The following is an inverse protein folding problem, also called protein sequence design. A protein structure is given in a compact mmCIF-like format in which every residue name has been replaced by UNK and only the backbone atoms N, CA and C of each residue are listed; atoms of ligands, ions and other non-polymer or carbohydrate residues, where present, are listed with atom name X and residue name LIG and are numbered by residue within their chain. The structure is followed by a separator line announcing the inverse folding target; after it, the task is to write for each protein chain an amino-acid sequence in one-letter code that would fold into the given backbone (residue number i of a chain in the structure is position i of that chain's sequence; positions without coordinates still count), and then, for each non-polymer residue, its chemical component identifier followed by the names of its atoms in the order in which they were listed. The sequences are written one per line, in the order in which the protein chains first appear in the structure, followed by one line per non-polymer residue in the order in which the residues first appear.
data_IF_103075536505
#
_entry.id   IF_103075536505
#
_cell.length_a   1.000
_cell.length_b   1.000
_cell.length_c   1.000
_cell.angle_alpha   90.00
_cell.angle_beta   90.00
_cell.angle_gamma   90.00
#
_symmetry.space_group_name_H-M   'P 1'
#
loop_
_entity.id
_entity.type
_entity.pdbx_description
1 polymer ?
#
# COMPACT_ATOMS: atom_id res chain seq x y z
N UNK A 1 -5.96 -43.87 47.29
CA UNK A 1 -5.29 -42.42 46.85
C UNK A 1 -4.60 -42.86 45.48
N UNK A 2 -5.38 -42.44 44.64
CA UNK A 2 -6.46 -41.56 44.03
C UNK A 2 -6.18 -40.01 44.39
N UNK A 3 -5.99 -38.59 43.20
CA UNK A 3 -6.61 -39.12 42.47
C UNK A 3 -5.49 -38.14 41.36
N UNK A 4 -5.74 -38.72 39.53
CA UNK A 4 -5.55 -37.58 38.96
C UNK A 4 -5.51 -36.24 38.39
N UNK A 5 -4.86 -35.58 37.41
CA UNK A 5 -5.31 -34.89 36.39
C UNK A 5 -4.52 -34.78 35.43
N UNK A 6 -4.87 -34.90 34.09
CA UNK A 6 -4.90 -34.30 32.66
C UNK A 6 -3.35 -34.65 32.22
N UNK A 7 -2.74 -35.47 31.47
CA UNK A 7 -2.43 -35.06 30.48
C UNK A 7 -3.17 -34.35 29.02
N UNK A 8 -2.62 -33.71 28.14
CA UNK A 8 -2.89 -33.04 26.89
C UNK A 8 -1.97 -31.92 25.99
N UNK A 9 -1.29 -31.24 25.66
CA UNK A 9 -1.67 -32.65 23.79
C UNK A 9 -0.40 -33.12 24.20
N UNK A 10 0.17 -34.08 23.19
CA UNK A 10 0.02 -33.98 21.31
C UNK A 10 0.31 -33.14 20.47
N UNK A 11 1.35 -32.27 19.85
CA UNK A 11 2.17 -33.18 19.12
C UNK A 11 1.16 -33.66 18.10
N UNK A 12 0.75 -32.44 17.06
CA UNK A 12 0.29 -32.93 15.28
C UNK A 12 0.64 -31.80 14.11
N UNK A 13 1.89 -32.41 13.74
CA UNK A 13 2.23 -33.03 12.98
C UNK A 13 1.91 -32.34 11.29
N UNK A 14 2.78 -32.84 10.73
CA UNK A 14 3.31 -32.72 9.28
C UNK A 14 2.26 -33.04 8.48
N UNK A 15 2.54 -32.16 7.19
CA UNK A 15 1.89 -33.35 5.65
C UNK A 15 0.37 -33.43 5.33
N UNK A 16 0.02 -32.47 4.38
CA UNK A 16 -0.89 -32.37 3.96
C UNK A 16 -1.05 -32.73 2.40
N UNK A 17 -0.06 -33.46 2.06
CA UNK A 17 0.54 -33.95 0.90
C UNK A 17 -0.72 -35.41 0.37
N UNK A 18 -0.89 -34.89 -1.45
CA UNK A 18 -0.87 -36.07 -2.33
C UNK A 18 -2.86 -36.22 -3.34
N UNK A 19 -2.46 -35.99 -4.53
CA UNK A 19 -3.17 -36.64 -5.07
C UNK A 19 -4.16 -36.14 -5.45
N UNK A 20 -4.75 -35.40 -5.86
CA UNK A 20 -5.70 -35.03 -7.29
C UNK A 20 -4.77 -35.23 -8.66
N UNK A 21 -4.80 -36.65 -9.08
CA UNK A 21 -3.74 -36.18 -10.47
C UNK A 21 -5.12 -36.22 -11.61
N UNK A 22 -5.42 -35.22 -11.96
CA UNK A 22 -6.18 -34.71 -12.95
C UNK A 22 -5.63 -34.27 -14.15
N UNK A 23 -5.75 -34.45 -15.18
CA UNK A 23 -5.24 -34.20 -16.61
C UNK A 23 -5.03 -32.80 -16.84
N UNK A 24 -4.39 -31.86 -17.22
CA UNK A 24 -3.86 -30.55 -18.10
C UNK A 24 -5.15 -29.58 -18.12
N UNK A 25 -5.17 -28.87 -17.31
CA UNK A 25 -5.82 -27.77 -17.82
C UNK A 25 -4.77 -26.36 -17.04
N UNK A 26 -4.12 -25.56 -17.34
CA UNK A 26 -2.96 -24.53 -17.79
C UNK A 26 -3.45 -23.60 -17.07
N UNK A 27 -3.44 -23.16 -15.81
CA UNK A 27 -3.60 -22.36 -14.56
C UNK A 27 -2.27 -21.90 -13.85
N UNK A 28 -1.20 -21.29 -13.94
CA UNK A 28 0.03 -21.02 -12.96
C UNK A 28 -0.76 -20.11 -11.77
N UNK A 29 -0.29 -20.48 -10.69
CA UNK A 29 -0.84 -19.78 -9.20
C UNK A 29 0.76 -18.97 -9.24
N UNK A 30 0.51 -17.83 -9.33
CA UNK A 30 1.41 -16.71 -8.91
C UNK A 30 0.94 -16.00 -8.10
N UNK A 31 1.34 -16.34 -6.57
CA UNK A 31 1.25 -15.57 -6.05
C UNK A 31 2.42 -14.46 -6.14
N UNK A 32 1.18 -13.13 -6.31
CA UNK A 32 1.95 -11.69 -6.58
C UNK A 32 1.80 -10.76 -4.83
N UNK A 33 2.83 -10.57 -4.06
CA UNK A 33 3.05 -9.92 -2.92
C UNK A 33 2.86 -8.35 -3.17
N UNK A 34 1.77 -7.89 -3.24
CA UNK A 34 2.08 -5.70 -2.94
C UNK A 34 1.86 -6.29 -1.94
N UNK A 35 1.82 -7.01 -0.87
CA UNK A 35 1.96 -6.28 0.53
C UNK A 35 3.47 -7.01 1.51
N UNK A 36 4.25 -5.73 1.57
CA UNK A 36 5.05 -5.67 2.64
C UNK A 36 5.05 -4.05 3.29
N UNK A 37 5.05 -4.42 4.12
CA UNK A 37 4.58 -2.82 4.58
C UNK A 37 4.58 -2.89 6.33
N UNK A 38 6.12 -3.03 6.72
CA UNK A 38 6.49 -2.16 7.93
C UNK A 38 6.89 -0.91 7.62
N UNK A 39 4.97 -0.08 7.92
CA UNK A 39 4.81 1.26 7.61
C UNK A 39 4.01 1.56 8.93
N UNK A 40 4.07 1.31 9.93
CA UNK A 40 3.34 1.57 10.84
C UNK A 40 4.44 2.52 12.23
N UNK A 41 5.62 2.91 11.56
CA UNK A 41 6.34 4.14 12.67
C UNK A 41 5.72 5.39 12.42
N UNK A 42 5.12 5.98 13.45
CA UNK A 42 4.56 7.10 13.97
C UNK A 42 6.02 8.09 14.16
N UNK A 43 6.57 8.19 13.05
CA UNK A 43 7.42 8.89 13.97
C UNK A 43 6.82 10.91 14.14
N UNK A 44 6.85 10.67 15.23
CA UNK A 44 6.06 12.30 15.64
C UNK A 44 7.34 13.41 15.79
N UNK A 45 7.53 14.28 14.87
CA UNK A 45 8.25 15.50 15.46
C UNK A 45 7.04 16.54 15.67
N UNK A 46 6.08 16.03 16.57
CA UNK A 46 5.24 17.79 16.44
C UNK A 46 4.10 17.07 17.31
N UNK A 47 4.22 17.13 18.99
CA UNK A 47 3.50 17.52 20.11
C UNK A 47 2.85 16.10 20.18
N UNK A 48 2.52 15.63 21.87
CA UNK A 48 1.97 14.49 22.06
C UNK A 48 0.35 14.98 21.99
N UNK A 49 -0.22 15.95 21.21
CA UNK A 49 -1.61 16.29 20.87
C UNK A 49 -2.04 15.29 19.57
N UNK A 50 -0.91 15.11 18.88
CA UNK A 50 -1.51 15.20 17.53
C UNK A 50 -1.37 13.88 17.08
N UNK A 51 -2.68 12.58 16.75
CA UNK A 51 -2.27 11.70 16.57
C UNK A 51 -3.27 11.28 14.81
N UNK A 52 -3.38 10.20 14.24
CA UNK A 52 -3.30 9.84 13.06
C UNK A 52 -3.63 8.44 12.73
N UNK A 53 -4.42 8.08 12.42
CA UNK A 53 -4.96 6.86 11.47
C UNK A 53 -5.30 6.47 10.51
N UNK A 54 -4.43 6.34 9.26
CA UNK A 54 -3.99 5.69 8.09
C UNK A 54 -5.19 4.16 7.99
N UNK A 55 -6.09 4.37 6.80
CA UNK A 55 -6.74 3.03 6.53
C UNK A 55 -6.88 2.56 5.17
N UNK A 56 -7.23 1.50 4.63
CA UNK A 56 -7.57 1.49 4.01
C UNK A 56 -8.55 -0.21 3.49
N UNK A 57 -9.58 0.52 3.89
CA UNK A 57 -10.92 -0.84 3.88
C UNK A 57 -11.39 -1.45 2.77
N UNK A 58 -10.81 -0.51 1.04
CA UNK A 58 -11.16 -1.79 0.57
C UNK A 58 -9.89 -2.28 0.05
N UNK A 59 -8.95 -2.41 0.51
CA UNK A 59 -7.30 -3.28 0.76
C UNK A 59 -7.21 -4.41 1.27
N UNK A 60 -8.00 -3.97 2.34
CA UNK A 60 -7.19 -4.78 3.68
C UNK A 60 -8.83 -5.62 4.40
N UNK A 61 -9.80 -4.52 4.49
CA UNK A 61 -11.09 -4.91 5.40
C UNK A 61 -11.15 -4.39 6.77
N UNK A 62 -10.22 -3.27 7.42
CA UNK A 62 -9.76 -2.61 8.29
C UNK A 62 -10.55 -1.15 8.30
N UNK A 63 -10.82 -0.88 9.45
CA UNK A 63 -11.54 0.31 9.28
C UNK A 63 -11.17 1.21 10.71
N UNK A 64 -10.61 0.72 11.70
CA UNK A 64 -9.87 0.82 13.04
C UNK A 64 -8.06 0.77 13.23
N UNK A 65 -8.05 1.14 12.23
CA UNK A 65 -5.91 1.52 12.43
C UNK A 65 -5.37 0.06 12.68
N UNK A 66 -6.12 -1.22 12.62
CA UNK A 66 -5.83 -2.23 12.80
C UNK A 66 -4.69 -3.00 12.25
N UNK A 67 -5.10 -2.73 10.75
CA UNK A 67 -4.45 -3.32 9.70
C UNK A 67 -3.01 -3.14 9.41
N UNK A 68 -2.33 -4.17 9.06
CA UNK A 68 -0.82 -4.37 9.11
C UNK A 68 -0.54 -3.97 7.15
N UNK A 69 -1.58 -3.91 6.34
CA UNK A 69 -1.37 -4.06 4.97
C UNK A 69 -0.89 -5.52 4.24
N UNK A 70 -1.07 -6.07 5.17
CA UNK A 70 -0.61 -7.85 4.58
C UNK A 70 -1.69 -8.90 4.83
N UNK A 71 -2.40 -8.41 5.74
CA UNK A 71 -3.53 -9.15 6.24
C UNK A 71 -5.03 -8.81 6.03
N UNK A 72 -5.91 -10.15 5.72
CA UNK A 72 -7.05 -9.59 5.33
C UNK A 72 -8.12 -9.84 6.55
N UNK A 73 -8.53 -8.38 7.14
CA UNK A 73 -9.59 -8.48 8.48
C UNK A 73 -10.39 -9.59 8.35
N UNK A 74 -10.18 -10.82 9.41
CA UNK A 74 -10.87 -12.02 9.44
C UNK A 74 -12.60 -12.00 9.48
N UNK A 75 -12.72 -10.18 10.31
CA UNK A 75 -14.65 -9.73 10.06
C UNK A 75 -15.12 -9.11 8.85
N UNK A 76 -13.99 -9.27 8.25
CA UNK A 76 -14.67 -8.35 6.81
C UNK A 76 -15.63 -9.32 5.62
N UNK A 77 -16.27 -8.63 5.46
CA UNK A 77 -17.38 -8.83 4.64
C UNK A 77 -16.57 -9.28 2.88
N UNK A 78 -17.26 -10.00 2.16
CA UNK A 78 -16.87 -10.13 0.52
C UNK A 78 -14.85 -9.93 0.71
N UNK A 79 -14.63 -11.04 1.30
CA UNK A 79 -13.29 -11.04 1.26
C UNK A 79 -12.52 -10.97 0.00
N UNK A 80 -13.48 -11.91 -1.04
CA UNK A 80 -12.58 -12.23 -2.50
C UNK A 80 -12.80 -10.82 -3.15
N UNK A 81 -13.42 -9.56 -3.09
CA UNK A 81 -13.40 -8.28 -3.59
C UNK A 81 -12.34 -7.57 -3.21
N UNK A 82 -11.75 -7.89 -1.88
CA UNK A 82 -11.02 -6.91 -1.58
C UNK A 82 -9.48 -6.93 -2.45
N UNK A 83 -8.55 -5.92 -2.22
CA UNK A 83 -7.25 -6.01 -3.20
C UNK A 83 -6.26 -6.14 -2.66
N UNK A 84 -6.19 -6.77 -1.73
CA UNK A 84 -5.10 -7.67 -1.05
C UNK A 84 -5.43 -9.31 -1.45
N UNK A 85 -6.89 -9.81 -1.43
CA UNK A 85 -7.04 -11.01 -2.22
C UNK A 85 -7.12 -10.98 -3.79
N UNK A 86 -7.34 -10.02 -4.38
CA UNK A 86 -6.90 -9.57 -5.89
C UNK A 86 -5.89 -9.70 -6.18
N UNK A 87 -4.85 -8.83 -5.69
CA UNK A 87 -3.66 -8.46 -5.90
C UNK A 87 -2.94 -10.44 -6.07
N UNK A 88 -3.21 -10.88 -5.18
CA UNK A 88 -2.35 -12.17 -4.85
C UNK A 88 -2.49 -13.41 -6.14
N UNK A 89 -3.19 -12.65 -6.69
CA UNK A 89 -3.36 -13.75 -8.35
C UNK A 89 -3.85 -12.82 -9.23
N UNK A 90 -3.05 -11.05 -9.50
CA UNK A 90 -3.36 -10.10 -10.22
C UNK A 90 -3.04 -10.99 -11.98
N UNK A 91 -3.71 -10.58 -12.85
CA UNK A 91 -3.20 -10.25 -14.31
C UNK A 91 -3.39 -9.18 -15.12
N UNK A 92 -2.55 -8.81 -16.22
CA UNK A 92 -2.17 -7.82 -17.34
C UNK A 92 -3.72 -7.30 -17.18
N UNK A 93 -3.69 -6.09 -16.82
CA UNK A 93 -5.30 -5.53 -17.12
C UNK A 93 -6.45 -5.54 -15.42
N UNK A 94 -5.76 -6.18 -14.51
CA UNK A 94 -6.53 -6.22 -12.86
C UNK A 94 -6.71 -5.03 -12.46
N UNK A 95 -7.91 -4.56 -12.30
CA UNK A 95 -8.25 -3.62 -11.33
C UNK A 95 -8.01 -3.71 -9.98
N UNK A 96 -7.10 -3.05 -9.27
CA UNK A 96 -6.80 -3.79 -7.94
C UNK A 96 -7.02 -2.44 -7.02
N UNK A 97 -8.80 -2.75 -5.96
CA UNK A 97 -8.96 -1.64 -4.87
C UNK A 97 -8.35 -1.72 -4.14
N UNK A 98 -8.12 -0.21 -3.86
CA UNK A 98 -6.86 0.54 -2.55
C UNK A 98 -7.43 1.77 -2.22
N UNK A 99 -7.97 2.67 -0.74
CA UNK A 99 -8.45 3.96 -0.80
C UNK A 99 -7.64 4.37 0.29
N UNK A 100 -6.28 4.75 0.65
CA UNK A 100 -5.31 5.32 1.59
C UNK A 100 -6.52 6.54 2.36
N UNK A 101 -6.71 6.42 3.42
CA UNK A 101 -7.67 7.76 3.67
C UNK A 101 -7.01 7.92 4.87
N UNK A 102 -6.97 9.49 5.53
CA UNK A 102 -6.29 9.48 7.11
C UNK A 102 -7.07 10.00 7.85
N UNK A 103 -7.46 9.19 9.10
CA UNK A 103 -8.51 9.69 10.04
C UNK A 103 -7.57 10.74 11.07
N UNK A 104 -8.45 12.24 11.53
CA UNK A 104 -7.62 12.85 12.56
C UNK A 104 -8.18 12.05 13.74
N UNK A 105 -7.43 11.93 14.82
CA UNK A 105 -7.81 10.75 16.10
C UNK A 105 -7.29 11.42 17.26
N UNK A 106 -6.77 12.70 16.93
CA UNK A 106 -6.48 13.51 17.90
C UNK A 106 -7.69 13.96 19.25
N UNK A 107 -7.05 13.30 20.51
CA UNK A 107 -7.85 13.07 21.71
C UNK A 107 -7.87 14.35 22.68
N UNK A 108 -6.95 15.67 22.13
CA UNK A 108 -6.36 16.96 22.97
C UNK A 108 -7.52 17.62 22.80
N UNK A 109 -8.23 18.45 23.81
CA UNK A 109 -8.95 19.73 23.24
C UNK A 109 -8.33 20.68 23.51
N UNK A 110 -7.14 21.14 22.74
CA UNK A 110 -6.71 22.16 21.84
C UNK A 110 -6.98 22.15 20.19
N UNK A 111 -7.21 20.80 19.94
CA UNK A 111 -6.75 20.50 18.72
C UNK A 111 -8.25 20.18 17.70
N UNK A 112 -8.73 21.11 17.47
CA UNK A 112 -9.73 20.65 16.53
C UNK A 112 -9.87 19.99 15.29
N UNK A 113 -8.59 20.41 14.57
CA UNK A 113 -8.57 20.13 13.06
C UNK A 113 -7.26 20.13 12.76
N UNK A 114 -6.54 19.58 11.52
CA UNK A 114 -5.37 19.13 11.14
C UNK A 114 -5.61 19.12 10.19
N UNK A 115 -3.90 19.45 8.81
CA UNK A 115 -3.72 19.53 7.86
C UNK A 115 -3.18 18.01 7.39
N UNK A 116 -3.42 17.40 6.33
CA UNK A 116 -3.06 16.17 6.26
C UNK A 116 -1.97 16.20 4.88
N UNK A 117 -1.27 15.56 5.38
CA UNK A 117 0.07 15.10 4.18
C UNK A 117 -0.39 13.20 3.97
N UNK A 118 0.52 12.98 2.81
CA UNK A 118 0.50 11.58 2.22
C UNK A 118 1.88 11.57 1.73
N UNK A 119 2.87 10.09 1.80
CA UNK A 119 4.18 10.12 1.09
C UNK A 119 3.72 8.86 -0.08
N UNK A 120 3.61 8.72 -0.68
CA UNK A 120 4.09 7.36 -1.54
C UNK A 120 4.90 7.27 -2.20
N UNK A 121 5.95 5.93 -1.96
CA UNK A 121 6.50 5.08 -2.65
C UNK A 121 6.51 3.83 -3.53
N UNK A 122 7.04 3.67 -4.49
CA UNK A 122 6.86 2.55 -5.48
C UNK A 122 8.51 1.40 -5.35
N UNK A 123 7.71 0.58 -4.84
CA UNK A 123 8.99 -0.28 -5.02
C UNK A 123 8.54 -1.78 -6.44
N UNK A 124 9.71 -2.31 -7.02
CA UNK A 124 9.67 -3.56 -7.64
C UNK A 124 10.74 -4.87 -7.24
N UNK A 125 10.40 -6.06 -7.74
CA UNK A 125 11.11 -7.31 -7.50
C UNK A 125 12.10 -7.13 -8.87
N UNK A 126 13.63 -6.73 -8.97
CA UNK A 126 14.12 -6.53 -9.95
C UNK A 126 14.26 -8.19 -10.87
N UNK A 127 13.80 -9.29 -10.17
CA UNK A 127 14.20 -10.86 -10.50
C UNK A 127 13.16 -11.57 -9.72
N UNK A 128 12.45 -12.61 -9.71
CA UNK A 128 11.79 -13.45 -9.58
C UNK A 128 12.33 -14.35 -8.06
N UNK A 129 11.74 -13.57 -6.89
CA UNK A 129 12.51 -14.00 -5.30
C UNK A 129 13.67 -13.43 -5.14
N UNK A 130 14.07 -12.27 -5.80
CA UNK A 130 15.15 -10.94 -5.21
C UNK A 130 15.05 -10.40 -4.40
N UNK A 131 15.20 -8.62 -4.45
CA UNK A 131 14.97 -7.89 -3.46
C UNK A 131 13.99 -6.92 -4.11
N UNK A 132 13.50 -6.22 -3.46
CA UNK A 132 12.81 -4.81 -3.94
C UNK A 132 13.52 -4.01 -4.07
N UNK A 133 13.83 -3.48 -5.14
CA UNK A 133 14.11 -1.94 -5.05
C UNK A 133 12.93 -0.26 -5.45
N UNK A 134 13.60 0.29 -5.27
CA UNK A 134 13.03 1.62 -5.08
C UNK A 134 13.06 2.17 -6.89
N UNK A 135 11.81 2.61 -7.14
CA UNK A 135 11.74 2.88 -8.52
C UNK A 135 10.80 3.85 -8.78
N UNK A 136 10.91 5.08 -9.63
CA UNK A 136 10.23 6.45 -10.07
C UNK A 136 8.67 6.07 -10.70
N UNK A 137 7.81 7.18 -10.14
CA UNK A 137 6.78 6.95 -10.36
C UNK A 137 6.57 6.51 -12.01
N UNK A 138 7.14 7.53 -12.72
CA UNK A 138 7.60 7.05 -14.20
C UNK A 138 7.95 5.97 -14.58
N UNK A 139 8.43 4.99 -13.88
CA UNK A 139 9.21 3.33 -14.15
C UNK A 139 7.91 2.83 -13.44
N UNK A 140 7.46 3.45 -12.52
CA UNK A 140 6.07 2.46 -12.12
C UNK A 140 4.76 2.41 -13.03
N UNK A 141 4.33 3.60 -13.36
CA UNK A 141 3.38 3.77 -14.49
C UNK A 141 3.73 2.80 -15.93
N UNK A 142 4.50 2.02 -15.65
CA UNK A 142 5.11 0.95 -16.55
C UNK A 142 4.58 -0.45 -16.07
N UNK A 143 4.35 -0.41 -15.34
CA UNK A 143 3.75 -1.84 -14.58
C UNK A 143 2.49 -1.20 -13.84
N UNK A 144 1.76 -0.40 -13.53
CA UNK A 144 0.51 -0.03 -13.46
C UNK A 144 0.01 1.70 -13.25
N UNK A 145 -0.99 1.85 -13.60
CA UNK A 145 -1.53 3.44 -13.03
C UNK A 145 -2.34 3.59 -12.19
N UNK A 146 -2.32 4.50 -11.68
CA UNK A 146 -2.73 4.91 -10.17
C UNK A 146 -3.72 6.47 -10.76
N UNK A 147 -5.00 6.40 -10.28
CA UNK A 147 -5.79 7.56 -10.98
C UNK A 147 -5.93 8.04 -9.40
N UNK A 148 -4.95 9.10 -9.37
CA UNK A 148 -4.72 10.10 -7.88
C UNK A 148 -5.68 11.28 -8.05
N UNK A 149 -6.60 11.40 -6.81
CA UNK A 149 -7.51 12.10 -6.48
C UNK A 149 -7.61 13.47 -6.70
N UNK A 150 -7.05 14.45 -7.58
CA UNK A 150 -6.47 15.39 -7.75
C UNK A 150 -7.73 16.93 -7.03
N UNK A 151 -8.70 16.20 -7.01
CA UNK A 151 -9.62 17.01 -6.87
C UNK A 151 -9.68 17.77 -5.35
N UNK A 152 -8.58 16.74 -4.53
CA UNK A 152 -8.62 16.88 -2.88
C UNK A 152 -7.36 16.73 -2.64
N UNK A 153 -6.47 16.55 -3.77
CA UNK A 153 -4.97 15.93 -3.13
C UNK A 153 -4.29 16.61 -4.08
N UNK A 154 -3.12 17.66 -3.41
CA UNK A 154 -2.29 18.11 -4.40
C UNK A 154 -0.89 17.14 -4.14
N UNK A 155 -0.54 17.03 -5.28
CA UNK A 155 0.89 16.22 -5.29
C UNK A 155 1.78 17.66 -5.54
N UNK A 156 2.43 18.23 -4.06
CA UNK A 156 3.46 19.16 -3.82
C UNK A 156 4.92 18.87 -3.72
N UNK A 157 5.45 17.52 -4.23
CA UNK A 157 6.96 17.14 -4.39
C UNK A 157 7.07 15.60 -5.06
N UNK A 158 8.44 15.77 -5.30
CA UNK A 158 8.66 14.22 -5.40
C UNK A 158 10.25 14.25 -4.74
N UNK A 159 10.49 13.51 -4.58
CA UNK A 159 12.33 13.30 -3.79
C UNK A 159 13.28 12.64 -4.57
N UNK A 160 14.64 12.28 -4.60
CA UNK A 160 15.80 12.07 -5.07
C UNK A 160 15.35 10.12 -5.14
N UNK A 161 14.52 9.71 -4.87
CA UNK A 161 14.61 8.17 -4.37
C UNK A 161 12.92 8.16 -5.43
N UNK A 162 12.36 8.99 -5.95
CA UNK A 162 11.27 9.41 -6.76
C UNK A 162 10.07 9.02 -5.94
N UNK A 163 9.67 9.39 -5.15
CA UNK A 163 8.78 9.45 -4.15
C UNK A 163 7.92 10.07 -4.38
N UNK A 164 6.28 10.45 -4.08
CA UNK A 164 5.74 11.76 -4.32
C UNK A 164 5.48 11.99 -2.82
N UNK A 165 5.25 13.49 -3.03
CA UNK A 165 4.22 13.82 -1.64
C UNK A 165 3.19 14.98 -1.89
N UNK A 166 2.00 14.40 -1.42
CA UNK A 166 0.65 15.20 -1.79
C UNK A 166 0.47 15.51 -0.02
N UNK A 167 -0.49 16.82 -0.55
CA UNK A 167 -1.19 18.00 0.69
C UNK A 167 -2.93 17.64 0.47
N UNK A 168 -3.43 17.35 1.47
CA UNK A 168 -4.82 17.53 1.62
C UNK A 168 -5.41 18.92 1.48
N UNK A 169 -6.02 18.97 -0.37
CA UNK A 169 -6.52 20.35 -0.63
C UNK A 169 -5.87 20.26 -1.74
N UNK A 170 -5.95 22.12 -2.24
CA UNK A 170 -5.44 22.56 -3.53
C UNK A 170 -3.90 23.26 -3.06
N UNK A 171 -3.22 23.47 -4.36
CA UNK A 171 -2.12 24.15 -4.37
C UNK A 171 -2.23 25.46 -3.64
N UNK A 172 -3.41 26.35 -3.46
CA UNK A 172 -3.56 27.56 -2.93
C UNK A 172 -3.99 27.66 -1.75
N UNK A 173 -4.59 26.01 -1.24
CA UNK A 173 -5.42 26.14 -0.03
C UNK A 173 -5.68 24.77 0.55
N UNK A 174 -4.54 24.73 1.66
CA UNK A 174 -4.61 23.22 2.49
C UNK A 174 -6.36 23.25 3.00
N UNK A 175 -6.70 21.77 3.18
CA UNK A 175 -7.77 21.93 3.52
C UNK A 175 -7.76 20.67 5.34
N UNK A 176 -8.10 21.60 6.07
CA UNK A 176 -8.37 21.29 7.35
C UNK A 176 -9.01 19.73 7.78
N UNK A 177 -8.55 18.86 8.16
CA UNK A 177 -9.65 17.84 8.76
C UNK A 177 -10.12 17.90 10.45
N UNK A 178 -11.50 18.22 10.55
CA UNK A 178 -11.84 17.97 12.09
C UNK A 178 -11.44 16.67 12.85
N UNK A 179 -10.95 16.97 14.12
CA UNK A 179 -11.50 16.01 15.08
C UNK A 179 -12.42 14.93 14.50
N UNK A 180 -11.55 13.38 14.52
CA UNK A 180 -12.83 12.37 14.19
C UNK A 180 -13.81 12.39 12.64
N UNK A 181 -12.85 13.23 11.95
CA UNK A 181 -13.74 13.37 10.51
C UNK A 181 -12.31 12.36 9.80
N UNK A 182 -12.28 12.46 8.16
CA UNK A 182 -11.56 11.79 7.66
C UNK A 182 -11.45 12.17 6.17
N UNK A 183 -10.26 12.09 5.44
CA UNK A 183 -9.66 12.82 4.30
C UNK A 183 -10.75 11.56 3.18
N UNK A 184 -11.09 12.59 1.91
CA UNK A 184 -11.41 11.32 0.97
C UNK A 184 -9.83 10.80 0.29
N UNK A 185 -10.63 9.76 -0.52
CA UNK A 185 -9.06 8.63 -0.59
C UNK A 185 -7.96 9.19 -1.18
N UNK A 186 -6.89 9.17 -1.60
CA UNK A 186 -6.20 9.87 -2.35
C UNK A 186 -5.82 9.07 -3.76
N UNK A 187 -6.38 7.56 -3.59
CA UNK A 187 -6.76 7.30 -4.75
C UNK A 187 -7.83 6.00 -4.38
N UNK A 188 -8.38 5.43 -5.13
CA UNK A 188 -9.46 4.33 -5.07
C UNK A 188 -8.79 2.95 -5.62
N UNK A 189 -7.64 2.90 -6.87
CA UNK A 189 -7.78 1.93 -7.55
C UNK A 189 -6.67 1.78 -8.45
N UNK A 190 -5.86 0.49 -8.24
CA UNK A 190 -4.64 0.30 -9.21
C UNK A 190 -4.98 -0.92 -10.24
N UNK A 191 -4.40 -0.09 -11.52
CA UNK A 191 -4.78 -0.48 -12.75
C UNK A 191 -3.51 -1.49 -13.44
N UNK A 192 -3.28 -2.89 -12.91
CA UNK A 192 -2.29 -2.90 -13.87
C UNK A 192 -2.21 -3.05 -15.51
N UNK A 193 -0.80 -2.71 -15.39
CA UNK A 193 -0.98 -2.80 -16.85
C UNK A 193 -0.99 -3.77 -17.67
N UNK A 194 -1.20 -3.52 -19.24
CA UNK A 194 -1.81 -4.75 -20.43
C UNK A 194 -1.92 -3.95 -21.83
N UNK A 195 0.18 -4.78 -22.40
CA UNK A 195 0.02 -4.53 -23.24
C UNK A 195 0.89 -5.86 -23.97
N UNK A 196 1.42 -5.98 -24.97
CA UNK A 196 2.05 -6.84 -25.65
C UNK A 196 3.26 -7.23 -25.22
N UNK A 197 4.13 -6.56 -24.15
CA UNK A 197 5.06 -6.67 -23.37
C UNK A 197 5.08 -7.27 -21.78
N UNK A 198 3.98 -6.50 -21.47
CA UNK A 198 3.94 -7.12 -20.09
C UNK A 198 3.24 -8.54 -20.06
N UNK A 199 3.91 -9.77 -20.18
CA UNK A 199 3.35 -10.91 -20.64
C UNK A 199 3.72 -12.25 -19.26
N UNK A 200 3.03 -12.62 -19.32
CA UNK A 200 2.96 -14.40 -18.47
C UNK A 200 3.65 -15.18 -19.54
N UNK A 201 4.81 -14.95 -20.10
CA UNK A 201 5.64 -16.15 -20.52
C UNK A 201 5.30 -17.28 -20.18
N UNK A 202 4.82 -18.48 -20.89
CA UNK A 202 4.60 -19.75 -20.05
C UNK A 202 6.13 -20.78 -20.47
N UNK A 203 7.27 -20.40 -21.31
CA UNK A 203 8.33 -20.87 -22.13
C UNK A 203 9.41 -20.76 -21.42
N UNK A 204 9.45 -19.73 -20.75
CA UNK A 204 10.50 -18.92 -20.27
C UNK A 204 10.84 -17.45 -19.69
N UNK A 205 11.77 -16.83 -19.05
CA UNK A 205 12.02 -16.16 -18.57
C UNK A 205 11.63 -14.63 -19.25
N UNK A 206 11.06 -13.83 -18.76
CA UNK A 206 10.33 -12.49 -19.56
C UNK A 206 11.69 -11.64 -18.70
N UNK A 207 12.29 -10.51 -19.60
CA UNK A 207 12.84 -9.16 -18.69
C UNK A 207 11.65 -8.12 -19.84
N UNK A 208 11.78 -6.91 -18.81
CA UNK A 208 11.22 -6.04 -19.09
C UNK A 208 11.98 -4.51 -18.96
N UNK A 209 11.54 -3.58 -19.81
CA UNK A 209 11.88 -2.28 -19.37
C UNK A 209 11.29 -1.12 -18.78
N UNK A 210 11.55 -0.65 -17.72
CA UNK A 210 11.32 0.30 -17.18
C UNK A 210 11.39 1.76 -17.65
N UNK A 211 12.06 2.13 -18.29
CA UNK A 211 12.77 2.95 -19.01
C UNK A 211 14.18 3.43 -18.30
N UNK A 212 15.03 4.22 -18.31
CA UNK A 212 16.18 4.69 -17.89
C UNK A 212 17.63 3.45 -18.00
N UNK A 213 16.94 2.60 -18.82
CA UNK A 213 18.26 1.52 -18.63
C UNK A 213 17.89 0.48 -17.80
N UNK A 214 16.99 0.90 -16.45
CA UNK A 214 16.28 -0.12 -15.87
C UNK A 214 15.56 -0.75 -16.27
N UNK A 215 15.89 -2.52 -16.16
CA UNK A 215 15.47 -3.42 -16.29
C UNK A 215 14.91 -4.06 -15.41
N UNK A 216 13.75 -5.54 -15.45
CA UNK A 216 13.11 -5.85 -14.50
C UNK A 216 13.15 -7.55 -14.76
N UNK A 217 13.37 -8.67 -14.43
CA UNK A 217 13.36 -10.14 -14.98
C UNK A 217 12.14 -10.78 -14.04
N UNK A 218 11.29 -11.66 -14.86
CA UNK A 218 10.49 -12.78 -14.28
C UNK A 218 10.65 -14.03 -14.61
N UNK A 219 10.44 -15.31 -14.34
CA UNK A 219 10.14 -16.67 -14.63
C UNK A 219 8.82 -17.19 -15.04
N UNK A 220 8.88 -18.06 -15.80
CA UNK A 220 7.84 -18.78 -16.70
C UNK A 220 6.40 -18.74 -16.02
N UNK A 221 5.60 -18.36 -15.95
CA UNK A 221 4.19 -18.84 -15.90
C UNK A 221 3.60 -17.80 -14.53
N UNK A 222 4.91 -16.69 -13.85
CA UNK A 222 5.01 -15.58 -13.28
C UNK A 222 5.09 -14.36 -13.86
N UNK A 223 4.28 -12.91 -13.00
CA UNK A 223 4.21 -11.54 -12.74
C UNK A 223 5.23 -11.11 -12.20
N UNK A 224 5.84 -9.69 -12.47
CA UNK A 224 6.92 -9.17 -11.50
C UNK A 224 5.90 -8.57 -10.08
N UNK A 225 6.66 -9.15 -9.05
CA UNK A 225 6.20 -8.33 -7.78
C UNK A 225 6.71 -7.12 -7.72
N UNK A 226 5.45 -5.58 -7.41
CA UNK A 226 5.64 -4.73 -6.98
C UNK A 226 4.71 -4.33 -5.90
N UNK A 227 5.38 -3.02 -5.14
CA UNK A 227 4.35 -2.63 -4.13
C UNK A 227 4.51 -1.00 -4.31
N UNK A 228 2.59 -0.55 -3.98
CA UNK A 228 2.63 0.71 -3.35
C UNK A 228 2.77 1.26 -1.91
N UNK A 229 3.89 1.77 -1.77
CA UNK A 229 3.90 2.15 0.16
C UNK A 229 3.15 3.12 0.08
N UNK A 230 2.14 3.99 1.26
CA UNK A 230 1.40 5.03 1.45
C UNK A 230 1.77 5.29 3.17
N UNK A 231 2.05 6.13 3.53
CA UNK A 231 2.54 7.05 4.84
C UNK A 231 1.59 7.95 4.96
N UNK A 232 1.09 7.95 6.16
CA UNK A 232 0.55 9.80 6.53
C UNK A 232 1.31 10.53 7.33
N UNK A 233 1.22 11.60 7.67
CA UNK A 233 1.94 12.69 8.36
C UNK A 233 0.34 13.80 8.68
N UNK A 234 0.55 14.37 9.58
CA UNK A 234 -0.19 15.44 9.99
C UNK A 234 0.32 16.79 10.53
N UNK A 235 -0.01 17.61 9.95
CA UNK A 235 0.06 18.96 10.77
C UNK A 235 -0.55 20.04 11.51
N UNK A 236 -0.31 20.30 12.91
CA UNK A 236 -1.65 21.20 13.60
C UNK A 236 -1.86 22.24 12.80
N UNK A 237 -2.90 22.87 12.68
CA UNK A 237 -3.48 23.89 12.05
C UNK A 237 -3.31 25.53 12.75
N UNK A 238 -2.31 25.08 13.32
CA UNK A 238 -2.31 26.52 14.60
C UNK A 238 -1.46 27.88 13.72
N UNK A 239 -2.18 28.44 13.07
CA UNK A 239 -1.48 29.86 11.99
C UNK A 239 -0.51 29.43 11.17
N UNK A 240 0.17 28.52 10.94
CA UNK A 240 1.23 28.71 9.77
C UNK A 240 0.68 27.65 8.42
N UNK A 241 -0.56 28.68 7.89
CA UNK A 241 -0.82 27.97 6.06
C UNK A 241 0.25 27.68 5.45
N UNK A 242 1.07 28.95 5.39
CA UNK A 242 1.90 29.17 4.12
C UNK A 242 3.32 27.88 4.17
N UNK A 243 3.42 27.90 5.16
CA UNK A 243 5.48 27.09 5.42
C UNK A 243 5.02 25.75 4.89
N UNK A 244 4.02 25.18 4.48
CA UNK A 244 3.96 23.66 4.22
C UNK A 244 3.38 23.43 2.98
N UNK A 245 2.43 23.76 1.88
CA UNK A 245 2.08 23.84 1.21
C UNK A 245 3.45 24.19 -0.05
N UNK A 246 4.21 24.38 0.26
CA UNK A 246 5.15 25.32 -0.97
C UNK A 246 6.28 24.93 -0.82
N UNK A 247 6.92 24.09 0.37
CA UNK A 247 8.19 23.66 1.07
C UNK A 247 8.75 22.61 1.13
N UNK A 248 9.24 21.72 0.04
CA UNK A 248 9.31 20.20 0.05
C UNK A 248 10.37 20.04 0.80
N UNK A 249 11.22 20.55 1.46
CA UNK A 249 12.42 20.31 2.62
C UNK A 249 10.98 20.17 4.26
N UNK A 250 10.82 20.78 4.23
CA UNK A 250 9.59 21.19 5.61
C UNK A 250 8.01 19.61 5.36
N UNK A 251 8.25 19.49 3.93
CA UNK A 251 7.10 18.33 3.55
C UNK A 251 7.72 16.88 3.85
N UNK A 252 9.24 16.51 3.65
CA UNK A 252 10.29 16.09 3.66
C UNK A 252 10.29 15.19 5.14
N UNK A 253 11.14 16.54 6.15
CA UNK A 253 10.80 16.48 7.28
C UNK A 253 9.87 15.82 8.11
N UNK A 254 8.25 15.86 7.73
CA UNK A 254 7.55 15.02 8.37
C UNK A 254 7.35 13.59 8.02
N UNK A 255 8.65 13.42 7.18
CA UNK A 255 8.60 11.62 6.75
C UNK A 255 9.57 10.64 6.95
N UNK A 256 10.55 11.49 7.54
CA UNK A 256 12.65 10.95 7.49
C UNK A 256 12.72 11.04 9.34
#
# INVERSE_FOLDING_TARGET
MEKTKNSRLKKVVLAATSVLAVASITAGLTVAILSDTDSKTNTFPGSPAIKLQLNEPLWDGYTDGQGDGTTVNPAAQNKDDLGLTIAGNYQPGSVIPKNPALTNTSDDAAVESEYMAMKVEYQVQESTGGEFITITAEQFARLASINFNTNAWTKTATDASGADYYCYGTADTLTAVAKGAATTPLFTEVTVTKNDEFVMSSTGKTTYDLGDGKTITWDANTLPQFKILVYGSAIQADNNTDTYANNTAALQALFG
#
